data_IF_683364051255
#
_entry.id   IF_683364051255
#
_cell.length_a   1.000
_cell.length_b   1.000
_cell.length_c   1.000
_cell.angle_alpha   90.00
_cell.angle_beta   90.00
_cell.angle_gamma   90.00
#
_symmetry.space_group_name_H-M   'P 1'
#
loop_
_entity.id
_entity.type
_entity.pdbx_description
1 polymer ?
#
# COMPACT_ATOMS: atom_id res chain seq x y z
N UNK A 1 -11.89 23.13 -34.68
CA UNK A 1 -12.51 22.46 -33.54
C UNK A 1 -13.33 22.70 -32.98
N UNK A 2 -14.77 22.71 -33.04
CA UNK A 2 -15.36 23.25 -31.74
C UNK A 2 -15.35 22.78 -30.65
N UNK A 3 -15.26 23.41 -29.59
CA UNK A 3 -15.42 22.79 -28.02
C UNK A 3 -16.79 22.58 -27.52
N UNK A 4 -17.71 21.42 -27.17
CA UNK A 4 -18.72 21.43 -26.76
C UNK A 4 -18.89 22.29 -25.25
N UNK A 5 -20.48 22.92 -24.78
CA UNK A 5 -20.78 23.37 -23.65
C UNK A 5 -20.31 22.60 -22.77
N UNK A 6 -19.77 23.10 -21.59
CA UNK A 6 -19.76 21.94 -20.17
C UNK A 6 -17.72 21.28 -20.97
N UNK A 7 -17.54 21.08 -21.78
CA UNK A 7 -16.24 20.46 -22.16
C UNK A 7 -15.03 20.87 -21.89
N UNK A 8 -14.53 19.95 -20.86
CA UNK A 8 -13.02 20.31 -19.74
C UNK A 8 -11.83 19.55 -20.42
N UNK A 9 -10.76 20.23 -20.91
CA UNK A 9 -9.52 20.50 -22.00
C UNK A 9 -8.24 21.06 -21.28
N UNK A 10 -7.50 20.34 -21.96
CA UNK A 10 -5.65 20.98 -21.08
C UNK A 10 -5.62 21.80 -22.41
N UNK A 11 -4.58 22.79 -21.63
CA UNK A 11 -4.08 23.69 -22.83
C UNK A 11 -2.51 24.00 -21.46
N UNK A 12 -1.64 23.78 -22.68
CA UNK A 12 -0.11 24.07 -21.88
C UNK A 12 0.28 24.02 -20.29
N UNK A 13 -0.39 22.55 -19.77
CA UNK A 13 -0.38 22.19 -18.43
C UNK A 13 -1.62 23.05 -18.00
N UNK A 14 -2.66 23.52 -18.24
CA UNK A 14 -3.73 24.14 -17.79
C UNK A 14 -4.98 23.78 -18.17
N UNK A 15 -5.71 23.73 -17.26
CA UNK A 15 -7.35 22.93 -17.43
C UNK A 15 -8.12 24.34 -17.54
N UNK A 16 -9.13 24.15 -19.02
CA UNK A 16 -10.12 25.09 -18.99
C UNK A 16 -11.48 23.92 -19.12
N UNK A 17 -12.28 24.74 -18.78
CA UNK A 17 -13.80 24.66 -19.47
C UNK A 17 -14.78 25.18 -20.52
N UNK A 18 -15.22 24.83 -21.38
CA UNK A 18 -16.12 25.74 -22.40
C UNK A 18 -17.53 25.65 -21.71
N UNK A 19 -17.69 26.87 -21.58
CA UNK A 19 -19.09 27.22 -20.65
C UNK A 19 -20.38 28.44 -21.91
N UNK A 20 -21.09 28.63 -21.34
CA UNK A 20 -22.04 29.44 -21.95
C UNK A 20 -21.60 30.48 -21.46
N UNK A 21 -21.50 31.73 -22.34
CA UNK A 21 -21.29 33.42 -22.60
C UNK A 21 -22.10 33.75 -21.92
N UNK A 22 -22.38 34.78 -21.19
CA UNK A 22 -23.56 35.71 -20.64
C UNK A 22 -23.92 36.95 -21.60
N UNK A 23 -25.19 37.20 -21.17
CA UNK A 23 -25.46 38.46 -22.67
C UNK A 23 -24.23 39.32 -22.83
N UNK A 24 -23.54 40.09 -21.34
CA UNK A 24 -22.62 40.49 -21.90
C UNK A 24 -21.30 40.25 -21.26
N UNK A 25 -20.89 39.56 -21.67
CA UNK A 25 -19.99 38.43 -21.76
C UNK A 25 -19.08 39.16 -23.46
N UNK A 26 -18.02 39.59 -23.18
CA UNK A 26 -17.01 39.87 -24.20
C UNK A 26 -15.63 38.97 -24.59
N UNK A 27 -15.16 39.06 -25.56
CA UNK A 27 -13.77 38.63 -25.60
C UNK A 27 -13.06 38.59 -24.44
N UNK A 28 -13.13 39.62 -23.73
CA UNK A 28 -11.72 40.04 -22.47
C UNK A 28 -12.35 38.85 -21.29
N UNK A 29 -13.92 37.99 -21.21
CA UNK A 29 -14.08 37.28 -20.36
C UNK A 29 -13.27 35.58 -20.84
N UNK A 30 -12.88 35.26 -21.47
CA UNK A 30 -12.10 34.50 -21.94
C UNK A 30 -11.05 34.20 -21.52
N UNK A 31 -10.29 33.16 -20.78
CA UNK A 31 -9.02 32.97 -20.07
C UNK A 31 -8.05 32.55 -20.67
N UNK A 32 -8.14 32.24 -22.16
CA UNK A 32 -7.56 31.05 -23.18
C UNK A 32 -6.76 32.42 -24.19
N UNK A 33 -6.79 33.62 -23.63
CA UNK A 33 -5.65 35.04 -24.32
C UNK A 33 -5.66 34.66 -25.69
N UNK A 34 -6.51 34.64 -27.06
CA UNK A 34 -6.11 34.51 -27.78
C UNK A 34 -5.86 32.96 -28.88
N UNK A 35 -6.08 31.60 -27.86
CA UNK A 35 -5.60 30.59 -28.59
C UNK A 35 -7.08 30.09 -29.18
N UNK A 36 -8.44 30.66 -28.83
CA UNK A 36 -9.81 30.64 -29.18
C UNK A 36 -10.10 31.73 -30.12
N UNK A 37 -8.87 32.25 -31.17
CA UNK A 37 -9.58 32.95 -32.38
C UNK A 37 -8.29 31.91 -33.42
N UNK A 38 -8.20 31.54 -34.37
CA UNK A 38 -7.00 31.45 -35.23
C UNK A 38 -6.25 32.37 -35.81
N UNK A 39 -5.49 32.32 -34.96
CA UNK A 39 -4.38 33.51 -35.80
C UNK A 39 -3.22 32.82 -36.22
N UNK A 40 -2.56 33.11 -37.58
CA UNK A 40 -1.48 32.97 -37.85
C UNK A 40 -0.23 32.59 -37.23
N UNK A 41 0.29 31.44 -37.32
CA UNK A 41 1.27 31.02 -36.48
C UNK A 41 1.48 30.42 -34.88
N UNK A 42 -0.54 30.79 -34.55
CA UNK A 42 -0.40 30.07 -33.47
C UNK A 42 -1.37 29.03 -33.08
N UNK A 43 -0.88 28.32 -32.20
CA UNK A 43 -2.43 27.42 -31.49
C UNK A 43 -3.57 27.55 -31.56
N UNK A 44 -4.52 26.80 -32.38
CA UNK A 44 -5.63 27.35 -32.08
C UNK A 44 -6.24 26.07 -31.57
N UNK A 45 -7.30 26.19 -30.95
CA UNK A 45 -7.68 25.12 -29.73
C UNK A 45 -9.39 24.87 -29.98
N UNK A 46 -9.81 26.10 -30.54
CA UNK A 46 -11.19 25.96 -30.95
C UNK A 46 -11.95 27.27 -30.71
N UNK A 47 -13.17 27.97 -31.16
CA UNK A 47 -13.52 28.82 -31.55
C UNK A 47 -14.44 29.43 -30.49
N UNK A 48 -14.20 30.33 -29.50
CA UNK A 48 -15.06 31.07 -28.76
C UNK A 48 -16.30 32.48 -29.07
N UNK A 49 -17.40 32.98 -28.89
CA UNK A 49 -17.87 33.45 -28.97
C UNK A 49 -18.95 33.49 -30.17
N UNK A 50 -19.12 34.37 -31.02
CA UNK A 50 -19.53 34.65 -32.31
C UNK A 50 -18.38 34.29 -33.39
N UNK A 51 -17.50 33.45 -33.22
CA UNK A 51 -16.41 32.78 -33.69
C UNK A 51 -16.97 31.81 -34.40
N UNK A 52 -17.60 30.84 -33.54
CA UNK A 52 -18.64 29.84 -33.45
C UNK A 52 -19.81 29.42 -34.72
N UNK A 53 -19.30 28.13 -35.76
CA UNK A 53 -20.51 27.65 -36.59
C UNK A 53 -21.89 27.06 -36.26
N UNK A 54 -21.70 27.12 -34.74
CA UNK A 54 -23.48 26.40 -34.22
C UNK A 54 -23.40 27.72 -33.97
N UNK A 55 -23.57 29.12 -33.83
CA UNK A 55 -24.32 30.16 -33.54
C UNK A 55 -24.64 30.13 -31.90
N UNK A 56 -23.66 29.29 -31.14
CA UNK A 56 -23.71 29.53 -29.80
C UNK A 56 -22.89 30.33 -29.14
N UNK A 57 -22.67 31.35 -28.13
CA UNK A 57 -21.85 32.11 -27.64
C UNK A 57 -21.22 31.68 -26.22
N UNK A 58 -19.75 31.33 -26.39
CA UNK A 58 -19.32 30.67 -25.31
C UNK A 58 -17.96 31.23 -24.70
N UNK A 59 -17.40 30.92 -23.88
CA UNK A 59 -16.40 31.39 -23.38
C UNK A 59 -15.37 30.05 -22.91
N UNK A 60 -14.05 30.07 -23.02
CA UNK A 60 -13.43 29.24 -21.96
C UNK A 60 -12.68 29.54 -21.08
N UNK A 61 -12.80 29.08 -19.49
CA UNK A 61 -12.79 29.86 -18.37
C UNK A 61 -11.94 28.77 -17.65
N UNK A 62 -10.47 28.99 -17.29
CA UNK A 62 -9.30 28.37 -16.46
C UNK A 62 -10.07 27.63 -15.18
N UNK A 63 -9.55 26.47 -15.26
CA UNK A 63 -10.33 25.95 -13.65
C UNK A 63 -9.64 26.39 -12.48
N UNK A 64 -9.73 26.63 -11.67
CA UNK A 64 -9.29 26.95 -10.32
C UNK A 64 -8.93 25.80 -9.38
N UNK A 65 -7.62 25.21 -9.09
CA UNK A 65 -7.33 23.81 -8.35
C UNK A 65 -7.99 24.30 -7.01
N UNK A 66 -9.15 23.63 -5.98
CA UNK A 66 -9.31 23.72 -4.81
C UNK A 66 -9.12 22.50 -4.38
N UNK A 67 -7.90 22.49 -3.47
CA UNK A 67 -7.45 21.49 -2.27
C UNK A 67 -5.99 21.08 -2.89
N UNK A 68 -5.29 19.58 -2.09
CA UNK A 68 -4.20 19.05 -2.32
C UNK A 68 -4.53 18.07 -3.04
N UNK A 69 -2.96 17.52 -4.21
CA UNK A 69 -3.71 16.13 -4.83
C UNK A 69 -3.50 15.47 -3.95
N UNK A 70 -4.14 14.22 -4.51
CA UNK A 70 -4.21 13.12 -3.60
C UNK A 70 -4.12 11.63 -4.52
N UNK A 71 -3.80 10.56 -4.37
CA UNK A 71 -3.39 9.55 -4.62
C UNK A 71 -5.17 8.58 -5.32
N UNK A 72 -5.08 7.63 -6.08
CA UNK A 72 -6.68 7.24 -6.63
C UNK A 72 -6.08 5.99 -7.35
N UNK A 73 -6.50 5.09 -7.03
CA UNK A 73 -6.76 3.82 -7.69
C UNK A 73 -7.73 3.59 -8.86
N UNK A 74 -7.04 3.27 -9.99
CA UNK A 74 -7.73 2.97 -11.26
C UNK A 74 -7.31 1.95 -11.64
N UNK A 75 -8.54 1.37 -11.84
CA UNK A 75 -8.43 -0.47 -12.89
C UNK A 75 -7.83 -0.69 -13.91
N UNK A 76 -6.46 -1.25 -14.10
CA UNK A 76 -5.81 -1.46 -15.48
C UNK A 76 -4.64 -0.36 -15.63
N UNK A 77 -4.90 0.96 -14.65
CA UNK A 77 -3.46 1.64 -15.16
C UNK A 77 -2.64 1.88 -13.25
N UNK A 78 -3.25 1.42 -12.37
CA UNK A 78 -2.46 1.39 -11.26
C UNK A 78 -2.91 2.88 -10.10
N UNK A 79 -2.22 3.33 -9.35
CA UNK A 79 -1.98 4.35 -8.61
C UNK A 79 -2.07 5.67 -9.87
N UNK A 80 -2.91 6.94 -9.85
CA UNK A 80 -2.44 7.93 -10.30
C UNK A 80 -3.23 8.81 -9.21
N UNK A 81 -2.36 10.11 -9.83
CA UNK A 81 -2.33 11.65 -8.56
C UNK A 81 -3.60 12.21 -8.95
N UNK A 82 -4.50 12.92 -8.77
CA UNK A 82 -5.91 13.52 -8.84
C UNK A 82 -5.17 14.51 -7.97
N UNK A 83 -5.65 15.96 -8.96
CA UNK A 83 -6.09 17.84 -7.99
C UNK A 83 -7.15 18.03 -8.36
N UNK A 84 -8.21 18.16 -7.39
CA UNK A 84 -9.36 18.80 -7.58
C UNK A 84 -9.41 20.02 -7.98
N UNK A 85 -10.38 20.73 -8.63
CA UNK A 85 -10.45 21.78 -9.62
C UNK A 85 -12.18 21.92 -9.53
N UNK A 86 -12.32 23.74 -9.77
CA UNK A 86 -13.59 23.92 -9.15
C UNK A 86 -14.35 24.22 -10.87
N UNK A 87 -15.70 23.17 -10.80
CA UNK A 87 -16.48 23.38 -12.01
C UNK A 87 -17.07 25.20 -11.89
N UNK A 88 -17.32 25.43 -13.33
CA UNK A 88 -17.88 26.46 -13.56
C UNK A 88 -19.70 25.97 -14.55
N UNK A 89 -20.01 25.28 -14.82
CA UNK A 89 -20.85 24.12 -15.13
C UNK A 89 -20.76 22.50 -15.56
N UNK A 90 -22.13 22.50 -15.66
CA UNK A 90 -22.07 20.36 -15.94
C UNK A 90 -21.07 20.21 -16.85
N UNK A 91 -19.85 19.28 -16.40
CA UNK A 91 -19.27 18.96 -17.18
C UNK A 91 -19.42 18.08 -18.18
N UNK A 92 -18.81 18.32 -19.55
CA UNK A 92 -18.40 17.39 -20.93
C UNK A 92 -17.82 16.62 -20.53
N UNK A 93 -17.20 15.59 -20.16
CA UNK A 93 -16.60 14.58 -20.16
C UNK A 93 -15.99 13.75 -21.46
N UNK A 94 -14.73 14.05 -21.83
CA UNK A 94 -14.35 13.31 -23.25
C UNK A 94 -12.53 12.99 -22.97
N UNK A 95 -12.20 11.77 -22.61
CA UNK A 95 -11.15 11.28 -23.40
C UNK A 95 -10.19 11.41 -21.78
N UNK A 96 -10.59 12.34 -20.42
CA UNK A 96 -10.15 12.51 -19.64
C UNK A 96 -10.03 11.81 -18.40
N UNK A 97 -9.03 11.26 -17.67
CA UNK A 97 -9.59 10.67 -16.21
C UNK A 97 -9.88 11.49 -15.34
N UNK A 98 -10.92 11.47 -14.44
CA UNK A 98 -11.65 11.98 -13.63
C UNK A 98 -12.81 11.33 -12.55
N UNK A 99 -12.73 12.26 -11.14
CA UNK A 99 -14.15 12.15 -10.80
C UNK A 99 -14.73 13.47 -10.65
N UNK A 100 -16.11 13.81 -11.22
CA UNK A 100 -17.16 14.70 -10.85
C UNK A 100 -17.72 14.69 -9.58
N UNK A 101 -17.62 15.65 -8.97
CA UNK A 101 -18.60 15.63 -7.65
C UNK A 101 -19.42 16.42 -7.32
N UNK A 102 -21.14 16.21 -8.21
CA UNK A 102 -22.18 17.36 -8.26
C UNK A 102 -22.40 17.63 -6.91
N UNK A 103 -22.35 17.58 -6.16
CA UNK A 103 -22.74 18.44 -4.62
C UNK A 103 -21.51 19.47 -4.43
N UNK A 104 -20.06 19.08 -4.60
CA UNK A 104 -19.48 20.68 -4.47
C UNK A 104 -19.43 20.90 -5.75
N UNK A 105 -19.78 20.96 -6.63
CA UNK A 105 -19.45 21.20 -8.04
C UNK A 105 -17.76 21.03 -8.20
N UNK A 106 -17.01 20.30 -7.81
CA UNK A 106 -15.74 19.96 -8.26
C UNK A 106 -15.33 18.82 -9.45
N UNK A 107 -14.32 19.24 -9.68
CA UNK A 107 -13.89 17.85 -10.57
C UNK A 107 -12.47 17.22 -9.98
N UNK A 108 -12.09 16.18 -9.98
CA UNK A 108 -10.77 16.01 -9.83
C UNK A 108 -9.98 15.11 -10.79
N UNK A 109 -9.04 15.94 -11.49
CA UNK A 109 -8.30 15.47 -12.94
C UNK A 109 -7.33 14.77 -12.46
N UNK A 110 -6.83 13.61 -13.41
CA UNK A 110 -5.56 13.50 -13.68
C UNK A 110 -4.15 14.04 -13.92
N UNK A 111 -3.11 14.39 -12.85
CA UNK A 111 -2.25 15.06 -12.69
C UNK A 111 -1.15 13.74 -13.59
N UNK A 112 -1.00 14.39 -15.12
CA UNK A 112 -0.05 13.76 -15.98
C UNK A 112 1.98 13.65 -15.47
N UNK A 113 2.31 12.35 -15.10
CA UNK A 113 3.64 12.34 -14.46
C UNK A 113 4.38 12.16 -15.66
N UNK A 114 5.20 13.27 -15.79
CA UNK A 114 6.56 13.31 -16.75
C UNK A 114 7.50 12.39 -16.30
N UNK A 115 8.30 11.91 -17.09
CA UNK A 115 9.91 11.22 -16.38
C UNK A 115 10.60 11.44 -15.77
N UNK A 116 10.56 12.69 -15.27
CA UNK A 116 11.70 13.30 -14.36
C UNK A 116 11.14 13.60 -13.12
N UNK A 117 9.18 13.87 -13.22
CA UNK A 117 8.85 13.65 -11.63
C UNK A 117 8.85 12.41 -10.59
N UNK A 118 8.95 11.37 -11.97
CA UNK A 118 9.45 10.17 -11.11
C UNK A 118 10.49 9.87 -10.95
N UNK A 119 11.64 10.40 -10.96
CA UNK A 119 13.53 10.46 -10.62
C UNK A 119 12.97 11.22 -8.69
N UNK A 120 12.26 12.21 -8.80
CA UNK A 120 12.01 12.63 -6.82
C UNK A 120 11.40 11.82 -6.01
N UNK A 121 10.56 11.15 -6.57
CA UNK A 121 9.54 10.64 -5.50
C UNK A 121 9.70 9.19 -5.21
N UNK A 122 10.79 9.01 -5.79
CA UNK A 122 11.45 7.46 -5.42
C UNK A 122 12.67 7.33 -4.37
N UNK A 123 12.57 7.99 -3.45
CA UNK A 123 13.07 7.62 -1.95
C UNK A 123 12.73 5.98 -1.83
N UNK A 124 12.89 5.44 -2.98
CA UNK A 124 13.02 3.99 -2.69
C UNK A 124 13.62 3.40 -1.69
N UNK A 125 12.80 3.14 -0.58
CA UNK A 125 14.42 2.20 0.49
C UNK A 125 15.02 1.86 -0.27
N UNK A 126 16.84 2.06 -0.39
CA UNK A 126 17.44 1.58 -1.08
C UNK A 126 17.39 -0.17 -0.59
N UNK A 127 16.72 -0.82 -1.32
CA UNK A 127 16.30 -2.47 -1.40
C UNK A 127 17.80 -3.19 -2.49
N UNK A 128 17.44 -4.92 -1.96
CA UNK A 128 18.15 -4.94 -2.84
C UNK A 128 17.64 -5.68 -4.55
N UNK A 129 16.07 -4.88 -4.06
CA UNK A 129 15.04 -5.12 -5.35
C UNK A 129 15.41 -4.24 -6.04
N UNK A 130 15.18 -2.95 -5.37
CA UNK A 130 15.68 -1.59 -6.19
C UNK A 130 16.71 -1.49 -6.80
N UNK A 131 17.90 -2.19 -6.40
CA UNK A 131 19.31 -2.09 -6.84
C UNK A 131 19.42 -2.91 -8.12
N UNK A 132 18.74 -4.64 -8.23
CA UNK A 132 17.99 -5.21 -8.71
C UNK A 132 17.80 -4.59 -10.26
N UNK A 133 16.28 -4.24 -10.19
CA UNK A 133 15.56 -3.38 -11.08
C UNK A 133 16.70 -2.22 -11.67
N UNK A 134 17.25 -1.76 -10.66
CA UNK A 134 18.01 -0.54 -11.61
C UNK A 134 19.19 -0.83 -12.49
N UNK A 135 19.71 -2.07 -12.10
CA UNK A 135 20.80 -2.95 -13.00
C UNK A 135 20.06 -3.39 -14.24
N UNK A 136 19.03 -3.93 -14.01
CA UNK A 136 18.12 -4.32 -15.35
C UNK A 136 17.62 -3.07 -16.32
N UNK A 137 17.36 -2.30 -15.78
CA UNK A 137 16.76 -0.69 -16.69
C UNK A 137 17.92 -0.28 -17.23
N UNK A 138 19.13 0.02 -16.88
CA UNK A 138 20.79 0.36 -17.27
C UNK A 138 21.58 -0.99 -18.02
N UNK A 139 20.46 -1.59 -18.44
CA UNK A 139 21.18 -2.94 -19.25
C UNK A 139 22.18 -3.33 -18.53
N UNK A 140 22.67 -3.09 -17.46
CA UNK A 140 23.88 -4.15 -16.54
C UNK A 140 23.65 -5.69 -16.15
N UNK A 141 22.62 -6.14 -16.71
CA UNK A 141 22.10 -7.46 -16.47
C UNK A 141 21.59 -7.87 -17.87
N UNK A 142 21.42 -9.02 -17.96
CA UNK A 142 20.07 -9.69 -19.08
C UNK A 142 18.78 -9.93 -18.33
N UNK A 143 17.69 -10.30 -19.17
CA UNK A 143 16.22 -10.61 -18.45
C UNK A 143 16.75 -12.18 -17.44
N UNK A 144 17.26 -13.23 -18.46
CA UNK A 144 17.27 -14.54 -17.69
C UNK A 144 18.42 -14.30 -16.19
N UNK A 145 19.29 -13.62 -15.59
CA UNK A 145 19.99 -13.13 -15.01
C UNK A 145 19.41 -12.20 -14.28
N UNK A 146 17.92 -11.24 -14.42
CA UNK A 146 17.54 -10.47 -13.54
C UNK A 146 16.14 -11.56 -13.10
N UNK A 147 15.50 -12.38 -13.98
CA UNK A 147 14.41 -13.18 -13.65
C UNK A 147 15.04 -14.05 -12.13
N UNK A 148 16.32 -15.04 -12.44
CA UNK A 148 16.98 -15.72 -11.42
C UNK A 148 17.18 -14.55 -10.27
N UNK A 149 17.81 -13.56 -10.38
CA UNK A 149 18.16 -12.77 -8.82
C UNK A 149 17.02 -12.74 -8.48
N UNK A 150 15.89 -12.47 -9.14
CA UNK A 150 14.21 -11.86 -7.80
C UNK A 150 13.61 -13.23 -7.55
N UNK A 151 13.98 -14.44 -8.51
CA UNK A 151 13.16 -15.90 -7.75
C UNK A 151 14.30 -15.68 -6.63
N UNK A 152 15.96 -15.37 -6.98
CA UNK A 152 16.48 -15.80 -5.40
C UNK A 152 15.96 -14.76 -4.29
N UNK A 153 16.07 -13.83 -4.39
CA UNK A 153 15.33 -12.68 -3.89
C UNK A 153 13.88 -13.48 -2.72
N UNK A 154 13.21 -13.72 -3.57
CA UNK A 154 11.83 -14.25 -2.60
C UNK A 154 12.01 -15.26 -2.27
N UNK A 155 12.66 -16.26 -2.66
CA UNK A 155 12.94 -17.69 -2.34
C UNK A 155 13.46 -17.53 -0.76
N UNK A 156 14.39 -16.92 -0.16
CA UNK A 156 14.90 -16.25 0.82
C UNK A 156 14.12 -15.81 1.80
N UNK A 157 13.39 -14.86 1.33
CA UNK A 157 11.96 -14.24 2.13
C UNK A 157 11.29 -15.22 2.04
N UNK A 158 11.10 -16.56 1.73
CA UNK A 158 10.02 -17.68 2.08
C UNK A 158 10.74 -18.74 2.85
N UNK A 159 12.53 -18.61 3.23
CA UNK A 159 12.89 -19.30 4.21
C UNK A 159 12.76 -19.16 5.72
N UNK A 160 13.10 -17.25 5.44
CA UNK A 160 12.36 -16.70 6.69
C UNK A 160 10.59 -16.99 7.33
N UNK A 161 10.48 -17.98 6.87
CA UNK A 161 8.97 -17.80 7.78
C UNK A 161 9.61 -18.73 8.55
N UNK A 162 8.73 -17.61 9.68
CA UNK A 162 8.69 -18.24 11.64
C UNK A 162 8.11 -19.36 11.27
N UNK A 163 8.34 -20.35 11.66
CA UNK A 163 7.78 -22.11 12.19
C UNK A 163 6.77 -21.75 13.05
N UNK A 164 5.57 -21.11 12.28
CA UNK A 164 4.50 -20.50 13.31
C UNK A 164 3.10 -21.71 13.94
N UNK A 165 3.07 -21.79 14.78
CA UNK A 165 2.60 -22.90 15.20
C UNK A 165 0.87 -22.61 14.73
N UNK A 166 -0.37 -23.92 14.44
CA UNK A 166 -1.13 -23.77 13.82
C UNK A 166 -2.26 -22.78 15.42
N UNK A 167 -3.35 -22.03 14.56
CA UNK A 167 -3.73 -21.39 16.10
C UNK A 167 -4.28 -22.23 16.44
N UNK A 168 -4.70 -22.14 18.12
CA UNK A 168 -5.36 -22.85 19.13
C UNK A 168 -6.37 -21.99 20.02
N UNK A 169 -7.33 -21.99 19.75
CA UNK A 169 -8.42 -21.13 20.31
C UNK A 169 -8.65 -21.55 21.79
N UNK A 170 -8.16 -22.34 22.74
CA UNK A 170 -8.32 -22.64 23.91
C UNK A 170 -7.15 -21.75 24.48
N UNK A 171 -5.59 -21.49 23.98
CA UNK A 171 -4.55 -21.01 23.81
C UNK A 171 -4.56 -19.57 23.52
N UNK A 172 -5.86 -19.15 23.15
CA UNK A 172 -6.10 -17.97 22.69
C UNK A 172 -7.03 -17.39 23.49
N UNK A 173 -7.64 -18.12 24.08
CA UNK A 173 -8.72 -17.74 24.80
C UNK A 173 -8.00 -17.56 26.42
N UNK A 174 -6.94 -18.19 26.57
CA UNK A 174 -6.01 -18.27 27.78
C UNK A 174 -5.21 -16.62 27.76
N UNK A 175 -4.98 -15.89 26.66
CA UNK A 175 -3.77 -14.61 26.37
C UNK A 175 -2.78 -14.95 25.26
N UNK A 176 -2.62 -16.27 25.05
CA UNK A 176 -1.73 -16.58 24.74
C UNK A 176 -1.08 -15.51 23.23
N UNK A 177 -0.24 -15.41 22.97
CA UNK A 177 0.30 -13.87 21.80
C UNK A 177 -0.29 -15.02 19.91
N UNK A 178 -1.08 -13.94 19.38
CA UNK A 178 -1.22 -14.72 17.84
C UNK A 178 -1.37 -13.74 17.04
N UNK A 179 -0.45 -14.26 15.65
CA UNK A 179 -0.37 -13.41 14.61
C UNK A 179 -1.13 -13.29 13.98
N UNK A 180 -0.60 -13.05 12.12
CA UNK A 180 -1.41 -13.72 11.26
C UNK A 180 0.08 -14.59 10.96
N UNK A 181 -0.48 -15.60 9.40
CA UNK A 181 0.52 -16.49 9.30
C UNK A 181 1.82 -15.68 8.41
N UNK A 182 1.26 -14.50 8.30
CA UNK A 182 2.73 -13.75 7.10
C UNK A 182 3.87 -12.89 8.38
N UNK A 183 3.25 -13.25 9.53
CA UNK A 183 3.72 -12.71 10.63
C UNK A 183 3.67 -11.10 11.49
N UNK A 184 2.36 -10.82 10.77
CA UNK A 184 2.02 -9.71 11.73
C UNK A 184 1.19 -9.91 13.28
N UNK A 185 1.28 -9.18 13.99
CA UNK A 185 1.00 -8.83 15.34
C UNK A 185 -0.55 -8.82 15.11
N UNK A 186 -1.41 -9.68 15.93
CA UNK A 186 -3.06 -9.43 15.71
C UNK A 186 -3.43 -9.72 17.47
N UNK A 187 -4.22 -9.07 17.95
CA UNK A 187 -5.03 -8.58 19.02
C UNK A 187 -6.30 -9.21 18.95
N UNK A 188 -6.95 -10.45 19.25
CA UNK A 188 -8.16 -10.95 19.75
C UNK A 188 -8.78 -9.85 20.33
N UNK A 189 -10.31 -9.36 20.54
CA UNK A 189 -11.06 -8.61 20.91
C UNK A 189 -12.46 -9.32 21.28
N UNK A 190 -12.92 -10.35 20.52
CA UNK A 190 -14.05 -10.98 20.59
C UNK A 190 -14.02 -12.72 20.47
N UNK A 191 -14.65 -13.20 20.51
CA UNK A 191 -14.48 -14.85 20.47
C UNK A 191 -16.32 -15.27 20.51
N UNK A 192 -17.11 -14.89 20.38
CA UNK A 192 -18.58 -15.35 20.60
C UNK A 192 -19.33 -14.50 19.76
N UNK A 193 -18.99 -13.45 18.23
CA UNK A 193 -19.63 -12.88 17.08
C UNK A 193 -20.27 -14.33 16.49
N UNK A 194 -21.64 -13.58 16.58
CA UNK A 194 -22.66 -14.16 15.97
C UNK A 194 -22.30 -13.47 14.46
N UNK A 195 -21.99 -13.81 13.50
CA UNK A 195 -21.53 -13.40 11.98
C UNK A 195 -21.93 -14.95 11.49
N UNK A 196 -22.54 -15.36 10.16
CA UNK A 196 -22.74 -16.26 9.21
C UNK A 196 -22.44 -16.08 7.90
N UNK A 197 -21.30 -16.12 6.92
CA UNK A 197 -21.19 -16.00 5.46
C UNK A 197 -20.37 -17.23 4.98
N UNK A 198 -21.16 -17.54 3.98
CA UNK A 198 -20.68 -18.54 3.19
C UNK A 198 -20.80 -19.70 3.89
N UNK A 199 -21.76 -19.98 4.91
CA UNK A 199 -22.08 -21.42 5.52
C UNK A 199 -21.40 -21.40 6.93
N UNK A 200 -20.18 -20.51 6.73
CA UNK A 200 -19.43 -20.70 8.04
C UNK A 200 -19.84 -19.58 8.98
N UNK A 201 -19.38 -19.88 9.96
CA UNK A 201 -19.40 -19.02 11.32
C UNK A 201 -18.06 -17.99 11.36
N UNK A 202 -17.98 -17.02 11.69
CA UNK A 202 -16.88 -16.14 12.15
C UNK A 202 -16.81 -15.45 13.81
N UNK A 203 -16.74 -16.29 14.64
CA UNK A 203 -16.55 -15.73 15.96
C UNK A 203 -15.79 -15.35 16.46
N UNK A 204 -14.75 -15.20 15.60
CA UNK A 204 -13.38 -14.73 16.53
C UNK A 204 -13.79 -12.96 15.76
N UNK A 205 -12.83 -12.21 16.25
CA UNK A 205 -12.51 -10.54 15.79
C UNK A 205 -11.25 -10.30 16.12
N UNK A 206 -10.56 -9.85 15.36
CA UNK A 206 -8.93 -9.22 15.58
C UNK A 206 -8.84 -8.44 14.90
N UNK A 207 -8.21 -7.24 15.77
CA UNK A 207 -7.11 -6.55 15.24
C UNK A 207 -6.07 -6.86 14.59
N UNK A 208 -5.54 -6.85 13.20
CA UNK A 208 -4.42 -6.75 12.71
C UNK A 208 -3.62 -6.06 12.59
N UNK A 209 -2.60 -5.58 12.74
CA UNK A 209 -1.47 -4.83 12.75
C UNK A 209 -1.08 -4.49 10.89
N UNK A 210 -1.22 -3.42 10.42
CA UNK A 210 -0.35 -3.00 8.78
C UNK A 210 -0.33 -1.65 8.99
N UNK A 211 0.94 -1.59 9.41
CA UNK A 211 2.10 -0.68 9.26
C UNK A 211 1.73 0.42 10.07
N UNK A 212 1.42 1.34 10.22
CA UNK A 212 1.02 2.25 11.46
C UNK A 212 -0.69 1.98 11.77
N UNK A 213 -1.34 1.49 11.50
CA UNK A 213 -2.77 0.80 11.15
C UNK A 213 -2.89 0.00 11.83
N UNK A 214 -4.06 -0.77 12.58
CA UNK A 214 -4.86 -1.74 12.84
C UNK A 214 -6.47 -2.11 12.23
N UNK A 215 -6.49 -3.32 11.30
CA UNK A 215 -7.60 -3.64 10.58
C UNK A 215 -8.14 -4.57 10.98
N UNK A 216 -9.39 -4.18 11.80
CA UNK A 216 -10.40 -5.32 12.07
C UNK A 216 -10.71 -6.46 10.74
N UNK A 217 -10.43 -7.64 11.27
CA UNK A 217 -10.57 -8.88 10.62
C UNK A 217 -11.84 -10.01 11.80
N UNK A 218 -12.42 -10.77 10.89
CA UNK A 218 -13.01 -11.81 11.46
C UNK A 218 -13.09 -13.19 11.18
N UNK A 219 -12.66 -13.98 12.05
CA UNK A 219 -12.33 -15.35 11.43
C UNK A 219 -13.35 -16.38 12.33
N UNK A 220 -12.96 -17.53 11.44
CA UNK A 220 -13.38 -18.66 12.15
C UNK A 220 -13.04 -19.49 13.55
N UNK A 221 -13.81 -19.98 13.60
CA UNK A 221 -13.07 -20.61 15.07
C UNK A 221 -11.64 -21.70 15.00
N UNK A 222 -11.09 -21.96 13.90
CA UNK A 222 -9.90 -22.74 13.71
C UNK A 222 -9.39 -21.59 12.91
N UNK A 223 -9.59 -20.42 13.40
CA UNK A 223 -8.71 -19.33 13.23
C UNK A 223 -8.60 -18.87 11.67
N UNK A 224 -9.36 -19.21 10.62
CA UNK A 224 -9.04 -18.99 8.76
C UNK A 224 -10.05 -17.53 8.73
N UNK A 225 -9.60 -16.74 7.83
CA UNK A 225 -10.31 -15.65 7.55
C UNK A 225 -10.70 -15.81 6.00
N UNK A 226 -10.86 -17.05 5.43
CA UNK A 226 -12.13 -17.03 4.71
C UNK A 226 -12.05 -18.75 4.79
N UNK A 227 -13.14 -18.82 5.09
CA UNK A 227 -14.22 -20.13 5.58
C UNK A 227 -13.24 -21.20 5.79
N UNK A 228 -12.98 -22.27 4.69
CA UNK A 228 -12.10 -23.19 5.15
C UNK A 228 -10.82 -23.13 4.02
N UNK A 229 -10.12 -21.95 3.52
CA UNK A 229 -9.01 -22.28 2.73
C UNK A 229 -8.23 -21.10 3.75
N UNK A 230 -6.71 -22.14 3.68
CA UNK A 230 -5.73 -20.87 4.29
C UNK A 230 -5.37 -19.83 3.51
N UNK A 231 -5.31 -19.09 4.11
CA UNK A 231 -4.63 -17.46 3.28
C UNK A 231 -3.19 -17.02 4.78
N UNK A 232 -2.95 -16.62 4.20
CA UNK A 232 -1.49 -14.94 4.72
C UNK A 232 -2.19 -14.60 5.87
N UNK A 233 -3.12 -14.23 6.25
CA UNK A 233 -3.71 -13.72 6.98
C UNK A 233 -4.48 -14.03 8.20
N UNK A 234 -4.38 -15.41 7.88
CA UNK A 234 -4.79 -16.32 8.78
C UNK A 234 -4.47 -16.04 10.12
N UNK A 235 -5.00 -16.67 11.34
CA UNK A 235 -4.47 -16.57 12.58
C UNK A 235 -3.68 -17.88 13.36
N UNK A 236 -2.18 -17.64 13.79
CA UNK A 236 -1.08 -18.62 13.97
C UNK A 236 -0.88 -17.89 15.46
N UNK A 237 -0.93 -19.05 16.04
CA UNK A 237 0.03 -18.65 17.32
C UNK A 237 1.73 -18.10 17.34
N UNK A 238 1.59 -17.61 17.59
CA UNK A 238 3.11 -16.46 17.97
C UNK A 238 4.34 -17.06 18.91
N UNK A 239 5.22 -17.75 18.31
CA UNK A 239 5.87 -18.06 19.46
C UNK A 239 6.67 -17.15 20.72
N UNK A 240 6.15 -17.79 21.65
CA UNK A 240 7.02 -17.02 22.81
C UNK A 240 8.52 -16.97 22.59
N UNK A 241 9.35 -16.13 22.47
CA UNK A 241 10.86 -15.83 22.79
C UNK A 241 10.94 -15.55 24.36
N UNK A 242 11.78 -17.26 24.75
CA UNK A 242 12.06 -17.31 25.79
C UNK A 242 13.65 -17.36 25.81
N UNK A 243 14.16 -16.35 26.74
CA UNK A 243 15.20 -16.67 27.55
C UNK A 243 15.80 -17.02 28.74
N UNK A 244 16.81 -17.89 28.79
CA UNK A 244 17.45 -18.34 29.98
C UNK A 244 19.04 -18.37 29.46
N UNK A 245 19.31 -19.34 30.78
CA UNK A 245 20.63 -19.66 31.00
C UNK A 245 21.47 -20.75 30.93
N UNK A 246 22.41 -21.36 29.79
CA UNK A 246 23.15 -22.85 30.14
C UNK A 246 24.28 -22.75 30.55
N UNK A 247 24.88 -24.15 31.66
CA UNK A 247 25.79 -23.89 32.26
C UNK A 247 26.69 -24.84 30.91
N UNK A 248 28.11 -24.53 30.63
CA UNK A 248 29.06 -25.28 29.60
C UNK A 248 30.11 -25.92 29.93
N UNK A 249 30.17 -27.10 29.92
CA UNK A 249 31.34 -27.85 30.58
C UNK A 249 32.44 -28.39 29.53
N UNK A 250 33.48 -28.86 30.48
CA UNK A 250 34.83 -29.84 29.50
C UNK A 250 34.18 -30.73 29.17
N UNK A 251 34.24 -31.52 28.51
CA UNK A 251 34.07 -33.21 27.90
C UNK A 251 35.39 -33.57 27.68
N UNK A 252 35.38 -34.52 28.57
CA UNK A 252 36.57 -35.65 28.53
C UNK A 252 36.01 -36.64 28.64
N UNK A 253 34.77 -37.51 28.68
CA UNK A 253 33.96 -38.70 28.62
C UNK A 253 32.67 -38.76 28.01
N UNK A 254 32.70 -39.04 26.86
CA UNK A 254 31.50 -39.16 25.96
C UNK A 254 30.66 -40.35 26.57
N UNK A 255 30.28 -40.90 27.74
CA UNK A 255 29.61 -41.63 28.67
C UNK A 255 29.00 -40.49 29.63
N UNK A 256 29.15 -39.41 29.57
CA UNK A 256 28.92 -38.46 30.76
C UNK A 256 28.12 -37.48 29.81
N UNK A 257 26.63 -37.36 29.45
CA UNK A 257 25.68 -36.22 28.90
C UNK A 257 25.40 -35.29 29.81
N UNK A 258 25.79 -35.05 30.62
CA UNK A 258 25.65 -34.40 31.95
C UNK A 258 25.84 -32.35 31.45
N UNK A 259 26.27 -32.66 29.92
CA UNK A 259 26.12 -30.97 29.24
C UNK A 259 24.79 -30.90 28.63
N UNK A 260 24.18 -29.45 29.09
CA UNK A 260 23.15 -28.79 28.64
C UNK A 260 22.04 -29.37 28.71
N UNK A 261 21.42 -30.17 29.84
CA UNK A 261 19.96 -30.87 30.36
C UNK A 261 19.64 -29.27 30.92
N UNK A 262 19.70 -28.13 31.30
CA UNK A 262 18.71 -27.53 32.48
C UNK A 262 18.84 -26.33 32.07
N UNK A 263 17.75 -25.38 31.59
CA UNK A 263 18.01 -23.64 31.18
C UNK A 263 17.29 -23.30 32.53
N UNK A 264 18.26 -22.49 32.95
CA UNK A 264 17.83 -21.46 34.37
C UNK A 264 17.47 -20.38 33.57
N UNK A 265 16.39 -19.84 34.77
CA UNK A 265 15.75 -18.52 34.52
C UNK A 265 16.99 -17.20 34.79
N UNK A 266 17.60 -17.96 35.82
CA UNK A 266 18.86 -16.58 36.19
C UNK A 266 20.25 -17.12 36.28
N UNK A 267 21.11 -15.94 35.80
CA UNK A 267 22.61 -16.64 35.54
C UNK A 267 23.02 -16.82 37.09
N UNK A 268 22.40 -16.42 38.38
CA UNK A 268 23.31 -16.99 39.54
C UNK A 268 22.24 -17.99 40.05
N UNK A 269 21.31 -18.36 39.77
CA UNK A 269 21.05 -19.80 39.94
C UNK A 269 21.83 -21.25 38.82
N UNK A 270 21.94 -20.48 37.63
CA UNK A 270 23.01 -21.72 36.77
C UNK A 270 24.16 -21.57 37.15
N UNK A 271 25.27 -20.61 37.69
CA UNK A 271 26.05 -20.93 38.46
C UNK A 271 25.85 -20.91 39.56
N UNK A 272 25.17 -20.91 40.72
CA UNK A 272 25.50 -21.54 41.44
C UNK A 272 25.22 -23.31 41.40
N UNK A 273 24.34 -23.59 40.71
CA UNK A 273 23.85 -25.21 40.57
C UNK A 273 25.53 -25.71 39.65
N UNK A 274 25.78 -25.47 39.24
CA UNK A 274 27.15 -25.75 38.14
C UNK A 274 28.10 -26.76 38.92
N UNK A 275 28.25 -27.60 38.15
CA UNK A 275 29.29 -28.71 38.55
C UNK A 275 30.48 -28.85 38.51
N UNK A 276 31.35 -29.49 38.65
CA UNK A 276 33.15 -29.71 38.88
C UNK A 276 33.34 -29.04 37.63
N UNK A 277 33.16 -29.89 36.45
CA UNK A 277 33.32 -29.77 35.16
C UNK A 277 33.00 -28.37 34.52
N UNK A 278 32.51 -27.36 35.17
CA UNK A 278 32.00 -25.86 34.81
C UNK A 278 33.36 -25.23 33.79
N UNK A 279 32.39 -25.00 32.85
CA UNK A 279 33.60 -23.51 31.87
C UNK A 279 33.54 -22.19 31.80
N UNK A 280 32.01 -22.15 31.70
CA UNK A 280 30.79 -21.07 31.82
C UNK A 280 29.65 -21.07 31.44
N UNK A 281 28.83 -19.85 31.75
CA UNK A 281 27.75 -19.94 31.63
C UNK A 281 27.02 -18.62 30.68
N UNK A 282 25.93 -19.57 29.77
CA UNK A 282 25.96 -18.49 28.43
C UNK A 282 24.56 -18.65 28.64
N UNK A 283 23.98 -16.90 28.11
CA UNK A 283 23.06 -16.61 27.63
C UNK A 283 22.52 -17.28 26.41
N UNK A 284 21.32 -18.44 26.39
CA UNK A 284 20.44 -18.40 24.98
C UNK A 284 19.08 -18.02 24.60
N UNK A 285 18.77 -17.96 23.67
CA UNK A 285 17.35 -17.42 23.59
C UNK A 285 17.04 -18.50 22.29
N UNK A 286 15.28 -18.82 22.67
CA UNK A 286 14.70 -19.75 21.81
C UNK A 286 13.06 -19.77 21.89
N UNK A 287 12.61 -20.08 20.72
CA UNK A 287 11.02 -20.20 20.07
C UNK A 287 10.38 -20.74 20.47
N UNK A 288 9.70 -20.56 21.36
CA UNK A 288 8.76 -22.09 22.04
C UNK A 288 7.06 -21.89 21.65
#
# INVERSE_FOLDING_TARGET
>A
MERKIGEIFEVNGKWYQCVEANENDNCNACDLQGLCIRMQGKQHVGNCMNWRTDNKRTVYKKLEKVGEPYEYFVQHKGIVMLQPYKLFATPFINGVICNVNYDTNTIDLEIKQNKEDMEENYKAEDTLLTRLVGKYVNNLIDYETFEEAVKELYSYKKDSKLTLKEFNLEAAKQGKPVCTRDGRKARIICFDRKFYHDWYNYPIVAMVNNNDNELVHAYTQDGLLVGNKEGELDLMMLPEKKEGWVNVYYDNDASSHRGCRFIYDTKERAVKEAGSAYITTVKINWEE
#
